data_IF_411134983575
#
_entry.id   IF_411134983575
#
_cell.length_a   1.000
_cell.length_b   1.000
_cell.length_c   1.000
_cell.angle_alpha   90.00
_cell.angle_beta   90.00
_cell.angle_gamma   90.00
#
_symmetry.space_group_name_H-M   'P 1'
#
loop_
_entity.id
_entity.type
_entity.pdbx_description
1 polymer ?
#
# COMPACT_ATOMS: atom_id res chain seq x y z
N UNK A 1 24.49 25.59 6.28
CA UNK A 1 23.93 25.26 7.50
C UNK A 1 24.05 23.75 8.06
N UNK A 2 24.00 23.97 9.56
CA UNK A 2 23.45 22.88 10.30
C UNK A 2 22.41 22.09 10.07
N UNK A 3 22.06 20.82 9.49
CA UNK A 3 20.96 20.10 9.49
C UNK A 3 19.81 20.43 10.51
N UNK A 4 18.43 20.75 10.45
CA UNK A 4 17.51 20.89 11.56
C UNK A 4 16.89 19.38 11.41
N UNK A 5 16.97 18.65 12.45
CA UNK A 5 16.13 17.53 12.62
C UNK A 5 14.86 17.61 13.32
N UNK A 6 14.06 17.62 12.51
CA UNK A 6 12.87 17.26 13.06
C UNK A 6 12.01 16.09 13.50
N UNK A 7 11.83 16.05 14.78
CA UNK A 7 11.44 14.41 15.17
C UNK A 7 10.04 14.29 14.51
N UNK A 8 9.66 12.49 14.42
CA UNK A 8 8.32 12.52 14.03
C UNK A 8 7.40 12.64 14.84
N UNK A 9 6.14 13.44 15.01
CA UNK A 9 5.35 13.64 15.85
C UNK A 9 3.88 12.29 15.51
N UNK A 10 3.68 11.79 16.31
CA UNK A 10 2.39 10.84 16.51
C UNK A 10 1.39 11.66 16.65
N UNK A 11 0.45 12.00 15.70
CA UNK A 11 -0.66 12.49 15.44
C UNK A 11 -2.16 11.49 15.89
N UNK A 12 -1.80 10.43 15.75
CA UNK A 12 -3.45 10.00 16.43
C UNK A 12 -2.19 8.24 16.30
N UNK A 13 -3.33 7.66 16.83
CA UNK A 13 -3.97 6.29 16.60
C UNK A 13 -5.12 5.35 15.89
N UNK A 14 -4.72 4.60 14.70
CA UNK A 14 -6.49 3.82 13.93
C UNK A 14 -7.18 3.50 15.22
N UNK A 15 -8.41 3.73 15.29
CA UNK A 15 -9.24 2.75 16.26
C UNK A 15 -9.68 1.73 15.75
N UNK A 16 -8.42 0.80 15.52
CA UNK A 16 -8.71 -0.68 15.19
C UNK A 16 -7.73 -1.88 15.77
N UNK A 17 -8.57 -2.72 16.26
CA UNK A 17 -7.71 -3.99 17.21
C UNK A 17 -6.47 -4.11 15.98
N UNK A 18 -5.44 -5.14 16.95
CA UNK A 18 -4.64 -5.46 16.15
C UNK A 18 -4.69 -6.81 15.38
N UNK A 19 -5.68 -7.37 15.68
CA UNK A 19 -6.68 -8.47 14.46
C UNK A 19 -7.14 -7.46 13.51
N UNK A 20 -7.92 -6.39 13.65
CA UNK A 20 -8.33 -5.93 12.14
C UNK A 20 -7.23 -4.86 11.01
N UNK A 21 -5.62 -4.64 12.37
CA UNK A 21 -4.71 -3.91 11.77
C UNK A 21 -4.31 -5.02 10.44
N UNK A 22 -4.12 -6.38 11.64
CA UNK A 22 -3.47 -7.61 10.91
C UNK A 22 -4.09 -7.90 8.96
N UNK A 23 -5.42 -7.96 9.70
CA UNK A 23 -6.21 -8.72 8.10
C UNK A 23 -6.33 -7.49 7.41
N UNK A 24 -5.99 -6.07 7.46
CA UNK A 24 -6.11 -4.83 6.74
C UNK A 24 -4.67 -5.07 5.97
N UNK A 25 -3.45 -5.30 6.43
CA UNK A 25 -2.15 -5.21 6.05
C UNK A 25 -1.80 -6.48 5.29
N UNK A 26 -2.76 -7.77 5.74
CA UNK A 26 -3.35 -8.88 4.68
C UNK A 26 -3.51 -8.72 3.12
N UNK A 27 -4.95 -8.15 3.73
CA UNK A 27 -5.82 -7.54 1.97
C UNK A 27 -5.21 -6.68 1.36
N UNK A 28 -3.71 -5.79 1.86
CA UNK A 28 -3.32 -5.08 1.50
C UNK A 28 -2.23 -5.44 0.50
N UNK A 29 -2.08 -6.74 0.71
CA UNK A 29 -0.75 -7.52 0.27
C UNK A 29 -1.27 -8.58 -0.72
N UNK A 30 -2.64 -9.01 -0.50
CA UNK A 30 -3.35 -9.80 -1.47
C UNK A 30 -3.47 -9.29 -2.83
N UNK A 31 -3.48 -7.88 -2.90
CA UNK A 31 -4.13 -6.81 -3.85
C UNK A 31 -2.75 -6.92 -5.41
N UNK A 32 -1.65 -7.44 -4.29
CA UNK A 32 -0.07 -7.33 -5.42
C UNK A 32 0.49 -9.04 -4.94
N UNK A 33 -0.04 -9.77 -4.79
CA UNK A 33 0.27 -11.40 -4.59
C UNK A 33 -0.70 -12.81 -5.04
N UNK A 34 -2.02 -12.04 -4.90
CA UNK A 34 -2.41 -13.46 -4.57
C UNK A 34 -3.53 -13.14 -6.36
N UNK A 35 -3.82 -14.22 -6.59
CA UNK A 35 -3.92 -14.91 -8.48
C UNK A 35 -5.18 -13.55 -8.84
N UNK A 36 -5.55 -12.97 -8.02
CA UNK A 36 -7.24 -12.39 -8.58
C UNK A 36 -6.93 -11.04 -7.75
N UNK A 37 -5.53 -10.67 -7.52
CA UNK A 37 -5.69 -9.62 -6.74
C UNK A 37 -4.82 -8.55 -8.22
N UNK A 38 -5.72 -6.82 -8.12
CA UNK A 38 -5.78 -5.98 -9.31
C UNK A 38 -3.88 -5.82 -9.36
N UNK A 39 -3.78 -5.70 -8.62
CA UNK A 39 -1.93 -5.29 -9.32
C UNK A 39 -0.69 -6.87 -9.04
N UNK A 40 -1.47 -7.59 -8.95
CA UNK A 40 -0.78 -8.60 -9.41
C UNK A 40 0.86 -8.92 -10.33
N UNK A 41 0.27 -8.86 -11.73
CA UNK A 41 0.95 -9.60 -12.75
C UNK A 41 1.86 -7.93 -13.11
N UNK A 42 1.84 -6.58 -12.31
CA UNK A 42 2.29 -5.69 -12.11
C UNK A 42 3.71 -6.02 -10.70
N UNK A 43 3.25 -6.51 -10.13
CA UNK A 43 4.55 -6.94 -8.93
C UNK A 43 5.38 -7.95 -8.95
N UNK A 44 4.62 -9.37 -10.06
CA UNK A 44 5.37 -10.49 -9.80
C UNK A 44 6.97 -9.86 -10.36
N UNK A 45 7.69 -10.88 -9.72
CA UNK A 45 9.00 -10.61 -9.84
C UNK A 45 10.01 -9.36 -9.35
N UNK A 46 8.60 -8.55 -8.91
CA UNK A 46 9.65 -7.09 -8.01
C UNK A 46 10.22 -8.31 -6.51
N UNK A 47 11.91 -8.50 -6.31
CA UNK A 47 12.74 -8.83 -5.44
C UNK A 47 11.78 -8.66 -3.62
N UNK A 48 11.12 -7.23 -3.84
CA UNK A 48 11.07 -6.34 -3.03
C UNK A 48 9.30 -6.77 -1.97
N UNK A 49 8.59 -6.96 -0.91
CA UNK A 49 7.25 -7.07 -0.82
C UNK A 49 6.68 -6.09 -0.61
N UNK A 50 5.51 -5.90 -1.77
CA UNK A 50 5.03 -4.67 -2.08
C UNK A 50 3.35 -4.99 -0.93
N UNK A 51 2.99 -4.21 -0.30
CA UNK A 51 1.46 -4.15 -0.08
C UNK A 51 0.81 -2.93 -0.61
N UNK A 52 -0.44 -2.65 -1.15
CA UNK A 52 -0.57 -1.50 -1.64
C UNK A 52 -2.51 -1.38 -1.85
N UNK A 53 -3.02 -1.07 -2.72
CA UNK A 53 -4.50 -0.40 -3.31
C UNK A 53 -4.57 0.15 -4.29
N UNK A 54 -5.36 -0.59 -5.11
CA UNK A 54 -5.33 0.33 -6.75
C UNK A 54 -6.54 1.24 -6.91
N UNK A 55 -6.82 2.64 -7.18
CA UNK A 55 -7.34 3.60 -7.30
C UNK A 55 -8.15 3.64 -8.70
N UNK A 56 -9.19 3.39 -8.74
CA UNK A 56 -9.96 4.42 -10.50
C UNK A 56 -11.06 5.31 -9.96
N UNK A 57 -10.54 6.99 -10.84
CA UNK A 57 -11.80 7.63 -10.37
C UNK A 57 -12.23 7.99 -12.27
N UNK A 58 -13.26 7.68 -12.18
CA UNK A 58 -14.03 8.08 -13.56
C UNK A 58 -14.09 9.52 -13.98
N UNK A 59 -13.58 9.66 -15.27
CA UNK A 59 -14.07 11.42 -15.49
C UNK A 59 -14.74 11.53 -17.14
N UNK A 60 -15.86 11.37 -17.20
CA UNK A 60 -16.54 11.29 -18.59
C UNK A 60 -16.40 13.06 -18.88
N UNK A 61 -15.75 13.30 -20.14
CA UNK A 61 -15.80 12.54 -21.31
C UNK A 61 -14.71 12.13 -21.85
N UNK A 62 -13.84 12.52 -20.33
CA UNK A 62 -11.96 12.27 -20.40
C UNK A 62 -11.76 10.41 -20.06
N UNK A 63 -10.75 10.30 -20.34
CA UNK A 63 -10.14 9.32 -19.42
C UNK A 63 -9.89 9.22 -18.12
N UNK A 64 -10.57 7.37 -17.66
CA UNK A 64 -10.07 7.51 -16.35
C UNK A 64 -8.99 7.56 -15.71
N UNK A 65 -8.73 8.33 -14.48
CA UNK A 65 -7.23 8.30 -13.45
C UNK A 65 -7.58 7.15 -13.17
N UNK A 66 -6.16 6.74 -13.09
CA UNK A 66 -5.71 5.45 -11.88
C UNK A 66 -4.68 5.70 -11.27
N UNK A 67 -4.76 5.52 -9.86
CA UNK A 67 -3.65 5.12 -8.73
C UNK A 67 -3.46 4.57 -7.89
N UNK A 68 -2.28 4.08 -7.48
CA UNK A 68 -1.85 3.11 -6.65
C UNK A 68 -1.14 3.97 -5.76
N UNK A 69 -1.61 3.86 -4.64
CA UNK A 69 -1.03 3.46 -3.13
C UNK A 69 -0.29 2.47 -2.45
N UNK A 70 1.04 2.76 -1.88
CA UNK A 70 1.41 1.47 -1.02
C UNK A 70 2.32 1.31 -0.15
N UNK A 71 3.00 0.44 0.66
CA UNK A 71 3.85 0.78 1.09
C UNK A 71 5.25 -0.62 1.33
N UNK A 72 6.20 -0.27 1.78
CA UNK A 72 7.41 -1.37 1.33
C UNK A 72 8.32 -1.31 2.33
N UNK A 73 9.33 -2.27 2.83
CA UNK A 73 9.05 -3.67 2.81
C UNK A 73 7.25 -3.88 3.26
N UNK A 74 6.53 -4.98 2.75
CA UNK A 74 5.28 -5.31 3.63
C UNK A 74 5.36 -6.75 4.42
N UNK A 75 6.71 -7.26 3.81
CA UNK A 75 6.91 -8.71 5.26
C UNK A 75 8.55 -8.60 4.83
N UNK A 76 9.08 -9.11 5.92
CA UNK A 76 10.52 -9.33 5.64
C UNK A 76 10.84 -9.72 4.38
N UNK A 77 12.45 -9.37 3.90
CA UNK A 77 12.74 -10.13 3.26
C UNK A 77 13.10 -11.52 3.04
N UNK A 78 12.70 -12.54 2.33
CA UNK A 78 13.17 -14.06 2.17
C UNK A 78 14.54 -14.00 1.44
#
# INVERSE_FOLDING_TARGET
>A
APEETWAARTLGQLPLSPQQLAGLQEALRAVTTAPDGTATHRFAGLGVPVAGKTGTAEAPPGNAHAWFVGYAPAAPYT
#
